data_IF_623959778496
#
_entry.id   IF_623959778496
#
_cell.length_a   1.000
_cell.length_b   1.000
_cell.length_c   1.000
_cell.angle_alpha   90.00
_cell.angle_beta   90.00
_cell.angle_gamma   90.00
#
_symmetry.space_group_name_H-M   'P 1'
#
loop_
_entity.id
_entity.type
_entity.pdbx_description
1 polymer ?
#
# COMPACT_ATOMS: atom_id res chain seq x y z
N UNK A 1 14.20 -13.74 25.39
CA UNK A 1 14.12 -14.13 23.91
C UNK A 1 12.78 -13.55 23.30
N UNK A 2 12.87 -12.08 23.04
CA UNK A 2 11.93 -11.21 22.32
C UNK A 2 11.70 -11.91 20.94
N UNK A 3 10.17 -12.25 21.00
CA UNK A 3 9.45 -12.79 19.96
C UNK A 3 9.59 -11.14 18.87
N UNK A 4 9.88 -11.44 17.69
CA UNK A 4 9.26 -10.98 16.97
C UNK A 4 8.49 -11.42 15.92
N UNK A 5 7.13 -11.19 16.38
CA UNK A 5 6.03 -11.55 15.43
C UNK A 5 6.64 -10.68 14.15
N UNK A 6 7.22 -11.26 13.15
CA UNK A 6 7.32 -10.55 11.85
C UNK A 6 5.76 -10.55 10.99
N UNK A 7 5.32 -9.74 11.62
CA UNK A 7 3.85 -9.34 10.98
C UNK A 7 4.74 -8.61 9.68
N UNK A 8 3.89 -9.15 8.23
CA UNK A 8 4.63 -8.63 7.20
C UNK A 8 3.73 -6.85 7.19
N UNK A 9 4.33 -6.30 7.08
CA UNK A 9 2.88 -4.98 6.35
C UNK A 9 2.20 -5.37 5.50
N UNK A 10 0.81 -5.07 5.50
CA UNK A 10 -0.13 -5.05 5.04
C UNK A 10 -0.23 -3.33 4.07
N UNK A 11 -0.07 -3.92 2.46
CA UNK A 11 -0.06 -3.11 1.61
C UNK A 11 -1.25 -3.04 1.14
N UNK A 12 -1.69 -1.41 1.10
CA UNK A 12 -3.03 -1.11 0.22
C UNK A 12 -2.67 -0.77 -0.95
N UNK A 13 -3.33 -0.56 -2.20
CA UNK A 13 -3.10 -0.01 -3.26
C UNK A 13 -4.31 1.18 -3.45
N UNK A 14 -4.48 2.09 -3.61
CA UNK A 14 -5.59 3.23 -3.42
C UNK A 14 -5.38 3.17 -5.08
N UNK A 15 -6.45 3.91 -5.69
CA UNK A 15 -6.67 4.29 -7.04
C UNK A 15 -7.64 5.66 -6.71
N UNK A 16 -7.34 6.93 -7.15
CA UNK A 16 -8.08 8.10 -6.45
C UNK A 16 -8.81 8.23 -7.90
N UNK A 17 -9.78 9.00 -7.36
CA UNK A 17 -10.54 9.25 -8.85
C UNK A 17 -10.16 10.70 -9.54
N UNK A 18 -9.81 10.52 -10.60
CA UNK A 18 -9.09 11.11 -11.73
C UNK A 18 -7.43 11.19 -11.81
N UNK A 19 -6.84 10.78 -11.02
CA UNK A 19 -5.53 10.10 -11.16
C UNK A 19 -5.47 8.59 -11.66
N UNK A 20 -4.62 8.58 -12.81
CA UNK A 20 -4.70 7.87 -13.58
C UNK A 20 -3.93 6.50 -12.88
N UNK A 21 -3.07 6.87 -11.59
CA UNK A 21 -1.62 5.85 -10.86
C UNK A 21 -2.85 5.35 -10.00
N UNK A 22 -1.92 3.85 -9.54
CA UNK A 22 -2.30 3.57 -8.36
C UNK A 22 -1.62 3.86 -7.26
N UNK A 23 -1.36 4.28 -5.69
CA UNK A 23 -0.62 4.68 -4.64
C UNK A 23 -0.54 3.51 -3.19
N UNK A 24 0.44 3.32 -2.85
CA UNK A 24 0.65 2.36 -2.23
C UNK A 24 0.56 3.09 -0.84
N UNK A 25 -0.24 2.47 0.01
CA UNK A 25 0.15 3.19 1.54
C UNK A 25 -0.13 2.21 2.33
N UNK A 26 0.52 2.03 3.82
CA UNK A 26 0.43 1.44 4.82
C UNK A 26 -0.44 1.27 5.09
N UNK A 27 -1.54 2.52 5.79
CA UNK A 27 -2.96 2.82 6.12
C UNK A 27 -4.08 1.77 5.53
N UNK A 28 -5.06 1.09 6.50
CA UNK A 28 -6.13 0.60 5.89
C UNK A 28 -6.62 1.66 5.34
N UNK A 29 -6.81 2.14 3.73
CA UNK A 29 -7.92 2.86 3.38
C UNK A 29 -9.12 2.59 3.68
N UNK A 30 -10.15 4.06 3.90
CA UNK A 30 -11.68 4.46 4.90
C UNK A 30 -12.38 3.40 4.01
N UNK A 31 -13.28 2.73 4.11
CA UNK A 31 -14.66 2.05 3.52
C UNK A 31 -15.04 3.61 3.06
N UNK A 32 -15.68 4.57 3.44
CA UNK A 32 -15.96 5.54 2.91
C UNK A 32 -15.80 6.68 2.54
N UNK A 33 -14.19 6.40 1.91
CA UNK A 33 -13.63 7.29 1.37
C UNK A 33 -12.58 8.14 2.31
N UNK A 34 -11.76 8.94 1.64
CA UNK A 34 -10.75 9.99 2.31
C UNK A 34 -9.58 9.39 2.13
N UNK A 35 -9.05 10.59 2.47
CA UNK A 35 -7.37 10.89 2.48
C UNK A 35 -6.28 9.62 3.00
N UNK A 36 -5.30 9.28 2.58
CA UNK A 36 -4.32 8.27 2.99
C UNK A 36 -3.43 9.01 2.73
N UNK A 37 -2.37 8.38 3.70
CA UNK A 37 -0.58 8.77 3.42
C UNK A 37 -0.07 8.11 2.45
N UNK A 38 0.37 8.17 1.40
CA UNK A 38 0.62 7.62 0.40
C UNK A 38 2.30 6.86 0.93
N UNK A 39 2.79 6.10 0.72
CA UNK A 39 4.00 5.52 1.03
C UNK A 39 5.44 6.44 0.09
N UNK A 40 5.07 7.17 -0.83
CA UNK A 40 5.68 7.83 -1.83
C UNK A 40 6.52 9.00 -0.86
N UNK A 41 6.11 9.55 0.22
CA UNK A 41 6.37 10.45 0.72
C UNK A 41 5.72 11.60 0.03
N UNK A 42 4.48 12.02 -0.87
CA UNK A 42 4.13 13.08 -1.58
C UNK A 42 2.94 13.89 -0.43
N UNK A 43 1.74 14.29 -1.04
CA UNK A 43 0.86 14.87 -0.81
C UNK A 43 -0.21 13.68 -0.49
N UNK A 44 -1.12 13.41 0.46
CA UNK A 44 -1.83 12.40 0.78
C UNK A 44 -2.85 12.52 -0.67
N UNK A 45 -3.30 11.20 -0.91
CA UNK A 45 -4.65 10.92 -2.01
C UNK A 45 -6.08 10.39 -1.40
N UNK A 46 -6.60 10.86 -2.35
CA UNK A 46 -7.58 10.46 -2.23
C UNK A 46 -8.37 9.23 -2.12
N UNK A 47 -8.72 7.98 -1.19
CA UNK A 47 -9.63 6.65 -1.53
C UNK A 47 -10.96 6.80 -1.40
N UNK A 48 -11.62 6.35 -2.88
CA UNK A 48 -12.21 6.09 -3.27
C UNK A 48 -13.31 4.68 -1.93
N UNK A 49 -14.86 5.63 -1.86
CA UNK A 49 -14.72 4.49 -1.05
C UNK A 49 -15.47 3.60 -1.72
N UNK A 50 -15.07 2.20 -1.20
CA UNK A 50 -15.02 1.03 -1.56
C UNK A 50 -16.04 0.01 -0.81
N UNK A 51 -16.53 -0.80 -1.47
CA UNK A 51 -17.40 -2.10 -0.77
C UNK A 51 -16.73 -3.00 -0.15
N UNK A 52 -15.60 -4.08 -1.06
CA UNK A 52 -14.77 -4.79 -0.80
C UNK A 52 -12.98 -4.41 -0.39
N UNK A 53 -12.56 -4.32 1.13
CA UNK A 53 -11.25 -3.92 1.08
C UNK A 53 -10.15 -4.50 0.09
N UNK A 54 -10.75 -5.56 -0.79
CA UNK A 54 -10.22 -6.51 -1.50
C UNK A 54 -9.88 -5.64 -2.70
N UNK A 55 -10.23 -4.86 -3.37
CA UNK A 55 -10.18 -3.77 -4.28
C UNK A 55 -9.09 -2.41 -3.87
N UNK A 56 -8.36 -2.72 -2.81
CA UNK A 56 -7.62 -2.02 -2.46
C UNK A 56 -6.60 -3.22 -2.67
N UNK A 57 -6.31 -4.17 -3.32
CA UNK A 57 -5.03 -4.96 -4.18
C UNK A 57 -4.55 -4.05 -5.26
N UNK A 58 -2.81 -4.05 -5.73
CA UNK A 58 -2.13 -4.31 -6.34
C UNK A 58 -3.23 -4.18 -7.67
N UNK A 59 -3.43 -3.84 -8.56
CA UNK A 59 -3.73 -3.90 -10.14
C UNK A 59 -2.75 -4.02 -11.44
N UNK A 60 -2.35 -5.02 -11.75
CA UNK A 60 -0.59 -4.84 -12.16
C UNK A 60 -1.57 -4.65 -14.08
N UNK A 61 -2.61 -4.40 -14.37
CA UNK A 61 -2.73 -3.79 -15.35
C UNK A 61 -2.79 -2.60 -15.32
N UNK A 62 -2.48 -1.46 -14.24
CA UNK A 62 -2.79 -0.40 -14.17
C UNK A 62 -1.45 0.25 -13.85
N UNK A 63 -1.05 1.76 -14.21
CA UNK A 63 0.07 2.55 -14.34
C UNK A 63 0.23 2.60 -12.48
N UNK A 64 1.42 2.78 -12.14
CA UNK A 64 1.91 3.24 -10.71
C UNK A 64 2.78 4.56 -10.50
N UNK A 65 2.07 5.20 -9.03
CA UNK A 65 3.07 6.34 -8.93
C UNK A 65 4.18 5.87 -8.91
N UNK A 66 5.62 6.48 -8.99
CA UNK A 66 6.74 5.84 -9.30
C UNK A 66 7.15 5.77 -8.15
N UNK A 67 6.96 7.32 -7.36
CA UNK A 67 7.64 7.33 -5.96
C UNK A 67 7.04 6.50 -4.77
N UNK A 68 5.52 6.13 -4.93
CA UNK A 68 4.69 4.93 -3.89
C UNK A 68 5.72 3.38 -4.40
N UNK A 69 5.67 3.20 -6.06
CA UNK A 69 6.11 1.87 -6.60
C UNK A 69 7.83 1.53 -5.67
N UNK A 70 8.17 2.92 -6.28
CA UNK A 70 9.62 2.51 -5.37
C UNK A 70 9.97 2.06 -4.08
N UNK A 71 9.19 3.25 -3.01
CA UNK A 71 9.19 3.09 -2.02
C UNK A 71 8.60 1.79 -1.16
N UNK A 72 7.53 1.14 -2.25
CA UNK A 72 6.80 -0.41 -1.65
C UNK A 72 8.38 -1.32 -2.09
N UNK A 73 9.28 -1.44 -2.91
CA UNK A 73 10.23 -2.26 -3.49
C UNK A 73 11.21 -2.16 -2.37
N UNK A 74 11.43 -0.92 -1.66
CA UNK A 74 12.29 -0.80 -0.43
C UNK A 74 11.50 -1.24 0.98
N UNK A 75 10.09 -1.75 1.28
CA UNK A 75 9.60 -2.07 2.34
C UNK A 75 10.82 -3.37 2.67
N UNK A 76 10.57 -3.99 3.73
CA UNK A 76 11.31 -4.69 4.46
C UNK A 76 10.33 -6.14 3.61
N UNK A 77 9.83 -6.72 3.13
CA UNK A 77 9.82 -8.17 2.66
C UNK A 77 10.84 -9.19 3.16
N UNK A 78 9.91 -9.55 4.66
CA UNK A 78 10.72 -10.86 5.29
C UNK A 78 12.08 -11.28 5.00
N UNK A 79 13.00 -10.79 5.33
CA UNK A 79 14.31 -11.59 5.25
C UNK A 79 14.23 -12.97 4.75
N UNK A 80 14.89 -13.90 4.29
CA UNK A 80 15.03 -15.61 4.64
C UNK A 80 15.24 -15.69 5.86
N UNK A 81 14.35 -16.50 6.41
CA UNK A 81 15.18 -17.07 7.84
C UNK A 81 15.50 -18.35 7.36
N UNK A 82 16.82 -18.54 7.49
CA UNK A 82 17.49 -19.33 7.31
C UNK A 82 17.64 -20.96 9.13
N UNK A 83 16.38 -21.58 8.56
CA UNK A 83 16.60 -22.61 10.00
C UNK A 83 17.96 -23.33 9.81
N UNK A 84 18.67 -22.79 11.09
CA UNK A 84 20.02 -23.74 10.86
C UNK A 84 19.09 -25.41 11.86
#
# INVERSE_FOLDING_TARGET
MTEYSAERPQIHWVKPEGDPNQHATLDRPPRGGGPVEPLGGHEPVESPPVADPREFQMAHNRPFCEECFTAYLKLPTALPVWKH
#
